data_IF_303020896850
#
_entry.id   IF_303020896850
#
_cell.length_a   1.000
_cell.length_b   1.000
_cell.length_c   1.000
_cell.angle_alpha   90.00
_cell.angle_beta   90.00
_cell.angle_gamma   90.00
#
_symmetry.space_group_name_H-M   'P 1'
#
loop_
_entity.id
_entity.type
_entity.pdbx_description
1 polymer ?
#
# COMPACT_ATOMS: atom_id res chain seq x y z
N UNK A 1 -19.29 -9.63 5.64
CA UNK A 1 -17.85 -10.29 5.29
C UNK A 1 -16.49 -9.89 4.80
N UNK A 2 -16.99 -8.49 5.21
CA UNK A 2 -15.91 -7.86 5.17
C UNK A 2 -14.39 -7.55 6.18
N UNK A 3 -14.76 -7.93 7.63
CA UNK A 3 -13.57 -8.00 8.46
C UNK A 3 -12.73 -8.57 8.76
N UNK A 4 -12.30 -10.01 7.93
CA UNK A 4 -11.39 -10.64 8.29
C UNK A 4 -9.76 -10.01 7.29
N UNK A 5 -10.12 -9.35 6.23
CA UNK A 5 -8.63 -8.69 5.74
C UNK A 5 -7.99 -8.03 6.98
N UNK A 6 -8.68 -7.58 7.30
CA UNK A 6 -8.50 -6.46 8.26
C UNK A 6 -8.12 -6.83 9.93
N UNK A 7 -7.63 -8.27 10.07
CA UNK A 7 -7.42 -8.96 11.28
C UNK A 7 -6.17 -9.36 11.08
N UNK A 8 -5.42 -9.02 12.50
CA UNK A 8 -3.68 -9.96 12.43
C UNK A 8 -3.96 -11.02 11.86
N UNK A 9 -4.85 -12.52 12.29
CA UNK A 9 -4.86 -13.27 11.89
C UNK A 9 -6.33 -13.86 11.29
N UNK A 10 -6.07 -13.78 9.75
CA UNK A 10 -7.49 -13.73 9.22
C UNK A 10 -7.87 -15.55 9.39
N UNK A 11 -9.35 -15.87 10.04
CA UNK A 11 -9.93 -16.78 10.36
C UNK A 11 -10.42 -17.66 8.97
N UNK A 12 -10.11 -17.21 8.01
CA UNK A 12 -9.86 -17.86 6.46
C UNK A 12 -9.66 -18.89 6.23
N UNK A 13 -9.80 -20.22 5.74
CA UNK A 13 -9.42 -21.27 5.44
C UNK A 13 -8.41 -21.21 4.02
N UNK A 14 -7.24 -21.63 4.50
CA UNK A 14 -6.17 -21.40 3.26
C UNK A 14 -6.87 -21.68 1.61
N UNK A 15 -6.73 -20.76 1.33
CA UNK A 15 -6.85 -21.16 -0.76
C UNK A 15 -5.98 -20.52 -1.16
N UNK A 16 -4.46 -20.94 -1.61
CA UNK A 16 -4.35 -20.54 -2.32
C UNK A 16 -4.05 -20.02 -3.93
N UNK A 17 -4.13 -19.43 -4.04
CA UNK A 17 -4.27 -18.80 -5.51
C UNK A 17 -2.94 -17.73 -6.24
N UNK A 18 -3.31 -16.85 -7.24
CA UNK A 18 -1.92 -16.55 -8.09
C UNK A 18 -2.53 -15.37 -8.47
N UNK A 19 -1.82 -14.30 -8.64
CA UNK A 19 -2.16 -13.14 -9.51
C UNK A 19 -1.09 -12.77 -10.20
N UNK A 20 -1.46 -12.05 -11.60
CA UNK A 20 -0.43 -11.54 -12.43
C UNK A 20 -0.35 -9.99 -12.51
N UNK A 21 0.80 -9.21 -11.97
CA UNK A 21 0.84 -7.95 -12.50
C UNK A 21 1.75 -7.57 -13.68
N UNK A 22 0.95 -7.36 -14.38
CA UNK A 22 1.81 -7.53 -15.92
C UNK A 22 1.25 -5.92 -16.22
N UNK A 23 2.42 -4.80 -16.64
CA UNK A 23 2.60 -3.74 -16.50
C UNK A 23 4.00 -3.72 -17.85
N UNK A 24 3.99 -2.16 -18.64
CA UNK A 24 5.09 -2.24 -19.46
C UNK A 24 6.27 -2.27 -19.06
N UNK A 25 6.83 -2.57 -18.05
CA UNK A 25 7.91 -2.58 -17.48
C UNK A 25 8.12 -3.74 -16.30
N UNK A 26 7.14 -4.14 -15.95
CA UNK A 26 7.14 -5.19 -14.61
C UNK A 26 6.09 -6.12 -14.92
N UNK A 27 6.73 -7.42 -15.06
CA UNK A 27 6.14 -8.68 -14.66
C UNK A 27 6.07 -9.69 -13.85
N UNK A 28 4.96 -10.12 -12.44
CA UNK A 28 5.19 -10.20 -11.87
C UNK A 28 3.69 -11.23 -11.91
N UNK A 29 4.52 -12.60 -11.31
CA UNK A 29 3.50 -13.53 -10.56
C UNK A 29 3.66 -13.61 -8.92
N UNK A 30 2.16 -13.67 -8.37
CA UNK A 30 2.32 -13.24 -6.87
C UNK A 30 1.53 -14.04 -6.55
N UNK A 31 1.80 -15.18 -5.35
CA UNK A 31 0.64 -16.02 -4.42
C UNK A 31 -0.14 -15.12 -3.19
N UNK A 32 -0.97 -15.67 -3.76
CA UNK A 32 -1.99 -15.42 -2.70
C UNK A 32 -2.73 -15.95 -2.13
N UNK A 33 -3.46 -15.74 -1.28
CA UNK A 33 -4.30 -17.00 -0.01
C UNK A 33 -5.83 -16.02 0.32
N UNK A 34 -6.65 -16.87 0.31
CA UNK A 34 -8.10 -16.32 1.12
C UNK A 34 -7.34 -15.41 2.43
N UNK A 35 -8.01 -14.71 2.80
CA UNK A 35 -8.15 -13.85 3.63
C UNK A 35 -6.92 -12.60 3.55
N UNK A 36 -6.50 -12.39 2.66
CA UNK A 36 -6.23 -11.47 2.16
C UNK A 36 -7.01 -10.75 1.10
N UNK A 37 -6.18 -9.19 0.72
CA UNK A 37 -7.12 -8.30 0.26
C UNK A 37 -7.07 -8.36 -1.14
N UNK A 38 -8.12 -8.93 -2.68
CA UNK A 38 -8.12 -8.92 -3.78
C UNK A 38 -7.42 -10.05 -4.07
N UNK A 39 -7.82 -11.43 -3.75
CA UNK A 39 -7.14 -13.11 -3.59
C UNK A 39 -6.99 -13.68 -4.90
N UNK A 40 -7.80 -12.77 -5.83
CA UNK A 40 -8.42 -13.80 -7.25
C UNK A 40 -7.75 -12.78 -8.59
N UNK A 41 -7.31 -11.74 -8.24
CA UNK A 41 -7.02 -10.58 -9.38
C UNK A 41 -6.49 -9.62 -8.86
N UNK A 42 -5.40 -8.84 -9.58
CA UNK A 42 -5.00 -7.35 -9.54
C UNK A 42 -6.24 -6.24 -9.17
N UNK A 43 -6.21 -5.80 -8.10
CA UNK A 43 -7.15 -4.48 -7.48
C UNK A 43 -7.57 -3.59 -8.37
N UNK A 44 -7.94 -2.51 -8.86
CA UNK A 44 -8.37 -1.99 -10.24
C UNK A 44 -7.96 -0.81 -9.34
N UNK A 45 -7.96 -0.37 -8.55
CA UNK A 45 -7.25 0.48 -7.69
C UNK A 45 -5.40 0.50 -7.64
N UNK A 46 -5.27 -0.53 -6.98
CA UNK A 46 -3.85 -0.93 -7.22
C UNK A 46 -3.39 -0.83 -8.67
N UNK A 47 -4.32 -1.33 -9.46
CA UNK A 47 -3.21 -1.18 -10.70
C UNK A 47 -3.62 0.36 -11.53
N UNK A 48 -4.47 0.98 -11.16
CA UNK A 48 -4.59 2.48 -11.71
C UNK A 48 -3.31 3.19 -10.52
N UNK A 49 -3.25 3.04 -9.67
CA UNK A 49 -1.60 3.76 -9.06
C UNK A 49 -0.64 3.29 -9.57
N UNK A 50 -0.46 1.78 -9.88
CA UNK A 50 0.71 1.33 -10.83
C UNK A 50 1.16 1.98 -12.21
N UNK A 51 -0.40 2.38 -12.99
CA UNK A 51 -0.09 2.96 -13.93
C UNK A 51 0.03 4.08 -14.17
N UNK A 52 -0.15 5.13 -13.07
CA UNK A 52 -0.32 6.67 -13.04
C UNK A 52 0.56 7.12 -12.17
N UNK A 53 0.58 6.67 -10.60
CA UNK A 53 1.82 7.24 -10.56
C UNK A 53 3.15 7.56 -10.85
N UNK A 54 4.00 8.50 -10.11
CA UNK A 54 5.54 9.08 -11.08
C UNK A 54 6.16 7.86 -10.62
N UNK A 55 7.46 7.24 -11.12
CA UNK A 55 8.34 6.14 -10.76
C UNK A 55 8.86 6.92 -9.11
N UNK A 56 9.26 5.57 -8.59
CA UNK A 56 9.90 5.65 -7.36
C UNK A 56 10.95 6.66 -7.22
N UNK A 57 11.50 7.28 -5.89
CA UNK A 57 13.13 7.69 -6.16
C UNK A 57 13.93 6.64 -5.83
N UNK A 58 15.02 6.47 -6.47
CA UNK A 58 16.04 5.79 -7.32
C UNK A 58 16.52 4.80 -5.94
N UNK A 59 17.24 5.65 -5.00
CA UNK A 59 17.13 5.17 -3.38
C UNK A 59 16.49 5.49 -2.84
N UNK A 60 16.83 5.40 -1.17
CA UNK A 60 16.40 6.05 -0.08
C UNK A 60 14.78 4.82 0.40
N UNK A 61 13.80 5.52 1.35
CA UNK A 61 13.47 4.57 2.20
C UNK A 61 11.67 4.77 1.09
N UNK A 62 11.55 3.43 1.10
CA UNK A 62 9.72 3.89 -0.11
C UNK A 62 8.41 3.02 1.12
N UNK A 63 7.70 3.47 1.12
CA UNK A 63 6.60 2.78 1.86
C UNK A 63 5.29 2.25 1.12
N UNK A 64 5.09 0.87 1.37
CA UNK A 64 3.34 -0.02 1.29
C UNK A 64 3.03 0.18 2.14
N UNK A 65 1.67 1.04 2.07
CA UNK A 65 1.42 1.20 3.50
C UNK A 65 -0.20 0.06 3.00
N UNK A 66 -0.34 -0.78 3.76
CA UNK A 66 -0.77 -1.77 3.91
C UNK A 66 -1.07 -2.70 2.38
N UNK A 67 0.26 -3.45 2.22
CA UNK A 67 0.91 -4.04 1.21
C UNK A 67 0.44 -5.21 0.87
N UNK A 68 -0.32 -6.11 1.73
CA UNK A 68 -1.23 -6.93 1.35
C UNK A 68 -0.12 -8.45 0.87
N UNK A 69 -0.62 -9.00 -0.37
CA UNK A 69 0.24 -9.78 -1.17
C UNK A 69 1.61 -9.33 -1.25
N UNK A 70 1.50 -7.88 -1.65
CA UNK A 70 2.82 -7.35 -2.05
C UNK A 70 2.53 -7.14 -3.34
N UNK A 71 1.76 -6.83 -4.33
CA UNK A 71 1.69 -5.79 -5.60
C UNK A 71 2.41 -4.53 -5.94
N UNK A 72 1.64 -3.70 -5.15
CA UNK A 72 2.73 -2.34 -5.14
C UNK A 72 4.10 -2.52 -4.42
N UNK A 73 4.39 -3.04 -3.51
CA UNK A 73 5.79 -3.26 -2.99
C UNK A 73 6.87 -3.53 -3.66
N UNK A 74 6.44 -4.69 -4.52
CA UNK A 74 7.30 -5.83 -5.36
C UNK A 74 7.56 -4.46 -7.04
N UNK A 75 6.73 -3.92 -7.13
CA UNK A 75 6.56 -2.92 -8.24
C UNK A 75 7.03 -2.00 -8.27
N UNK A 76 7.45 -1.57 -6.74
CA UNK A 76 8.15 -0.26 -6.29
C UNK A 76 9.85 -1.05 -6.17
N UNK A 77 9.94 -1.81 -5.91
CA UNK A 77 11.15 -2.60 -5.38
C UNK A 77 12.03 -2.94 -7.09
N UNK A 78 11.23 -3.47 -7.61
CA UNK A 78 11.64 -3.52 -9.07
C UNK A 78 12.08 -2.23 -10.04
N UNK A 79 11.21 -1.09 -9.88
CA UNK A 79 11.41 0.30 -10.58
C UNK A 79 12.47 0.49 -9.94
N UNK A 80 12.66 0.51 -8.34
CA UNK A 80 13.89 1.31 -7.81
C UNK A 80 14.54 -0.13 -6.60
N UNK A 81 15.54 -0.73 -8.19
CA UNK A 81 16.46 -1.34 -7.02
C UNK A 81 17.47 -0.95 -6.05
N UNK A 82 17.88 -0.05 -6.23
CA UNK A 82 18.60 0.72 -4.95
C UNK A 82 17.48 1.43 -3.65
N UNK A 83 16.63 1.40 -3.61
CA UNK A 83 16.09 2.18 -2.90
C UNK A 83 15.69 0.82 -2.15
N UNK A 84 15.07 1.10 -0.82
CA UNK A 84 14.31 0.02 0.21
C UNK A 84 12.99 0.13 0.24
N UNK A 85 12.39 -0.96 0.03
CA UNK A 85 10.96 -0.54 -0.30
C UNK A 85 10.73 -1.43 1.68
N UNK A 86 9.34 -0.70 1.80
CA UNK A 86 9.10 -1.15 3.31
C UNK A 86 7.80 -1.56 2.80
N UNK A 87 7.26 -3.12 2.95
CA UNK A 87 5.58 -3.18 2.79
C UNK A 87 4.89 -3.58 4.60
N UNK A 88 4.68 -2.77 4.18
CA UNK A 88 3.53 -3.10 6.17
C UNK A 88 2.01 -3.46 5.97
N UNK A 89 1.67 -4.36 6.54
CA UNK A 89 0.36 -4.65 6.83
C UNK A 89 -0.12 -5.45 8.40
N UNK A 90 -1.26 -5.28 8.90
CA UNK A 90 -1.43 -5.59 10.06
C UNK A 90 -1.77 -7.06 9.92
N UNK A 91 -2.00 -7.71 8.91
CA UNK A 91 -2.33 -8.96 8.46
C UNK A 91 -1.28 -9.78 8.56
N UNK A 92 -0.96 -11.03 8.95
CA UNK A 92 0.46 -11.57 9.25
C UNK A 92 0.31 -12.72 8.03
N UNK A 93 -0.72 -12.92 7.20
CA UNK A 93 -0.50 -13.96 6.17
C UNK A 93 -0.12 -13.15 5.08
N UNK A 94 -0.62 -11.86 4.86
CA UNK A 94 -0.22 -10.69 3.84
C UNK A 94 1.31 -10.77 4.16
N UNK A 95 1.47 -10.37 5.03
CA UNK A 95 3.35 -10.55 5.70
C UNK A 95 4.13 -11.22 4.50
N UNK A 96 3.58 -12.29 5.68
CA UNK A 96 3.93 -14.41 4.70
C UNK A 96 4.36 -14.15 3.09
N UNK A 97 2.93 -13.62 2.52
CA UNK A 97 3.00 -13.63 1.25
C UNK A 97 3.66 -12.58 0.61
N UNK A 98 3.63 -11.65 1.17
CA UNK A 98 4.75 -10.25 0.56
C UNK A 98 6.30 -10.67 0.24
N UNK A 99 6.91 -11.26 1.61
CA UNK A 99 8.02 -11.88 1.72
C UNK A 99 8.43 -13.16 0.94
N UNK A 100 7.64 -14.00 0.69
CA UNK A 100 7.62 -15.28 -0.06
C UNK A 100 7.62 -14.74 -1.65
N UNK A 101 6.78 -13.43 -1.92
CA UNK A 101 7.26 -12.96 -2.95
C UNK A 101 8.05 -12.43 -3.59
N UNK A 102 8.61 -11.37 -2.81
CA UNK A 102 10.08 -10.58 -3.00
C UNK A 102 10.90 -12.25 -3.19
N UNK A 103 10.99 -13.04 -2.05
CA UNK A 103 11.85 -13.74 -2.09
C UNK A 103 11.65 -14.89 -3.93
N UNK A 104 10.35 -15.11 -4.48
CA UNK A 104 10.44 -15.14 -5.61
C UNK A 104 10.76 -14.52 -6.98
N UNK A 105 10.89 -13.66 -6.69
CA UNK A 105 11.08 -12.65 -7.36
C UNK A 105 12.57 -11.81 -7.53
N UNK A 106 13.57 -12.00 -6.57
CA UNK A 106 14.53 -12.06 -6.62
C UNK A 106 14.81 -10.53 -6.15
N UNK A 107 14.00 -9.90 -5.15
CA UNK A 107 13.93 -8.74 -4.96
C UNK A 107 14.48 -8.76 -3.63
N UNK A 108 15.59 -8.32 -3.18
CA UNK A 108 16.25 -8.39 -2.16
C UNK A 108 16.04 -7.45 -1.25
N UNK A 109 15.89 -5.58 -1.98
CA UNK A 109 15.86 -5.09 -1.35
C UNK A 109 14.13 -4.77 -0.66
N UNK A 110 13.30 -5.48 -0.59
CA UNK A 110 12.29 -5.60 0.14
C UNK A 110 12.05 -5.77 1.36
N UNK A 111 11.06 -5.32 2.34
CA UNK A 111 11.37 -5.54 3.96
C UNK A 111 9.67 -5.68 4.32
N UNK A 112 9.90 -6.66 4.54
CA UNK A 112 7.96 -6.99 5.16
C UNK A 112 8.27 -6.31 6.79
N UNK A 113 7.66 -5.83 7.50
CA UNK A 113 6.66 -5.65 8.87
C UNK A 113 5.51 -6.12 9.04
N UNK A 114 5.03 -7.28 10.12
CA UNK A 114 3.67 -6.89 10.62
C UNK A 114 3.37 -5.95 11.36
N UNK A 115 2.92 -5.03 11.11
CA UNK A 115 2.19 -4.23 12.43
C UNK A 115 1.11 -4.02 13.05
N UNK A 116 1.26 -3.44 14.40
CA UNK A 116 -0.26 -3.29 15.19
C UNK A 116 -0.78 -2.25 15.20
N UNK A 117 -2.33 -1.81 15.55
CA UNK A 117 -2.77 -0.97 15.42
C UNK A 117 -2.77 0.81 13.93
N UNK A 118 -2.65 1.27 14.45
CA UNK A 118 -2.78 3.02 13.29
C UNK A 118 -1.35 3.25 13.47
N UNK A 119 -0.43 2.90 14.05
CA UNK A 119 0.63 4.30 13.64
C UNK A 119 2.06 3.35 13.47
N UNK A 120 3.22 3.49 13.29
CA UNK A 120 4.62 3.12 12.55
C UNK A 120 5.21 2.90 14.51
N UNK A 121 4.76 2.30 14.85
CA UNK A 121 5.49 1.95 16.37
C UNK A 121 6.41 0.74 16.42
N UNK A 122 7.10 0.36 15.70
CA UNK A 122 8.30 -0.48 15.36
C UNK A 122 9.26 0.13 15.35
N UNK A 123 10.77 -0.17 15.87
CA UNK A 123 11.93 -0.04 15.81
C UNK A 123 12.43 -0.83 14.76
N UNK A 124 12.13 -1.42 13.98
CA UNK A 124 12.69 -1.95 12.60
C UNK A 124 12.16 -1.25 11.49
N UNK A 125 11.35 0.20 11.30
CA UNK A 125 10.80 0.88 9.95
C UNK A 125 11.88 1.96 10.67
N UNK A 126 11.95 2.52 9.06
CA UNK A 126 12.75 4.05 9.52
C UNK A 126 12.05 4.63 9.81
N UNK A 127 12.77 5.74 10.72
CA UNK A 127 12.13 7.28 10.86
C UNK A 127 11.46 8.04 10.07
N UNK A 128 11.28 8.02 8.54
CA UNK A 128 10.92 8.64 7.76
C UNK A 128 10.84 7.67 6.15
N UNK A 129 10.37 8.32 5.62
CA UNK A 129 10.25 7.81 4.11
C UNK A 129 10.32 8.66 3.46
N UNK A 130 11.12 8.58 2.01
CA UNK A 130 10.91 9.44 0.72
C UNK A 130 9.77 9.35 -0.17
N UNK A 131 8.56 8.20 -0.40
CA UNK A 131 7.53 8.34 -0.82
C UNK A 131 6.68 7.26 -0.02
N UNK A 132 5.52 7.69 -0.17
CA UNK A 132 4.36 6.46 0.23
C UNK A 132 3.47 6.15 -0.89
N UNK A 133 3.23 4.75 -0.80
CA UNK A 133 2.10 4.57 -1.46
C UNK A 133 1.09 4.13 -0.97
N UNK A 134 0.18 3.64 -1.08
CA UNK A 134 -1.48 3.05 -0.59
C UNK A 134 -2.57 2.33 -1.76
N UNK A 135 -3.25 1.43 -1.12
CA UNK A 135 -4.06 1.08 -1.41
C UNK A 135 -4.85 1.11 0.07
N UNK A 136 -5.46 2.21 0.42
CA UNK A 136 -5.65 1.95 1.94
C UNK A 136 -7.20 1.54 2.62
N UNK A 137 -7.36 1.05 3.34
CA UNK A 137 -8.39 0.08 3.86
C UNK A 137 -9.91 0.67 4.21
N UNK A 138 -10.05 1.34 3.28
CA UNK A 138 -11.62 2.53 3.66
C UNK A 138 -12.93 1.82 4.35
N UNK A 139 -12.91 0.48 4.22
CA UNK A 139 -14.05 -0.26 4.67
C UNK A 139 -13.74 -0.44 6.22
N UNK A 140 -12.46 -0.12 7.28
CA UNK A 140 -12.73 -0.16 8.37
C UNK A 140 -13.04 0.70 9.25
N UNK A 141 -14.23 1.99 8.03
CA UNK A 141 -14.42 2.93 8.77
C UNK A 141 -13.39 4.27 8.74
N UNK A 142 -13.88 5.59 8.91
CA UNK A 142 -13.78 7.19 8.81
C UNK A 142 -12.69 7.27 9.80
N UNK A 143 -13.00 6.87 11.17
CA UNK A 143 -11.87 7.27 11.95
C UNK A 143 -11.20 6.75 12.20
N UNK A 144 -10.63 4.95 11.80
CA UNK A 144 -9.63 4.19 11.80
C UNK A 144 -9.02 4.65 10.82
N UNK A 145 -9.56 4.69 9.52
CA UNK A 145 -8.67 5.16 8.37
C UNK A 145 -7.82 6.36 8.45
N UNK A 146 -8.58 7.47 9.15
CA UNK A 146 -7.73 8.71 9.79
C UNK A 146 -6.38 8.75 10.66
N UNK A 147 -7.46 7.70 11.46
CA UNK A 147 -6.12 7.27 12.76
C UNK A 147 -4.86 6.96 11.74
N UNK A 148 -5.33 5.71 11.02
CA UNK A 148 -4.79 5.13 10.65
C UNK A 148 -3.27 6.27 9.04
N UNK A 149 -4.21 6.94 8.05
CA UNK A 149 -3.35 7.74 7.48
C UNK A 149 -2.80 8.88 8.25
N UNK A 150 -3.21 9.41 9.64
CA UNK A 150 -2.64 10.41 10.77
C UNK A 150 -1.05 10.15 11.44
N UNK A 151 -1.04 8.70 11.33
CA UNK A 151 -0.02 8.47 11.90
C UNK A 151 0.88 7.70 11.41
N UNK A 152 0.67 7.74 10.15
CA UNK A 152 2.19 7.05 9.21
C UNK A 152 2.44 8.35 7.98
N UNK A 153 0.97 9.83 7.77
CA UNK A 153 1.91 10.67 6.90
C UNK A 153 2.58 11.33 7.64
N UNK A 154 2.82 11.59 9.14
CA UNK A 154 3.91 12.18 9.77
C UNK A 154 5.40 11.71 9.73
N UNK A 155 5.45 10.22 9.01
CA UNK A 155 6.33 9.80 8.49
C UNK A 155 7.08 10.00 7.08
N UNK A 156 6.27 10.83 6.55
CA UNK A 156 6.44 11.57 5.24
C UNK A 156 8.51 12.35 5.19
N UNK A 157 9.38 12.14 4.71
CA UNK A 157 10.57 13.01 4.82
C UNK A 157 10.16 14.77 4.21
N UNK A 158 10.61 15.82 4.73
CA UNK A 158 10.34 17.35 3.86
C UNK A 158 10.50 16.66 2.68
N UNK A 159 9.25 17.53 1.68
CA UNK A 159 9.26 16.99 0.14
C UNK A 159 8.95 16.22 -0.37
N UNK A 160 8.66 15.06 0.45
CA UNK A 160 7.98 13.62 0.20
C UNK A 160 6.61 13.86 -0.36
N UNK A 161 6.30 12.86 -0.79
CA UNK A 161 4.57 12.79 -1.16
C UNK A 161 4.13 11.20 -1.08
N UNK A 162 2.52 11.08 -0.54
CA UNK A 162 2.18 10.11 -0.55
C UNK A 162 0.84 9.88 -1.93
N UNK A 163 1.06 8.78 -2.18
CA UNK A 163 0.19 8.44 -3.66
C UNK A 163 -1.26 7.20 -2.72
N UNK A 164 -1.93 8.16 -2.52
CA UNK A 164 -3.41 7.32 -2.03
C UNK A 164 -4.25 6.69 -3.45
N UNK A 165 -4.51 5.47 -3.37
CA UNK A 165 -5.87 5.04 -4.48
C UNK A 165 -7.12 4.66 -3.62
N UNK A 166 -8.09 5.14 -3.99
CA UNK A 166 -9.26 5.55 -3.11
C UNK A 166 -10.38 5.64 -4.43
N UNK A 167 -11.33 4.89 -4.02
CA UNK A 167 -12.69 4.52 -4.76
C UNK A 167 -13.49 5.55 -4.94
N UNK A 168 -13.90 6.23 -5.58
CA UNK A 168 -14.72 7.26 -5.51
C UNK A 168 -16.02 7.24 -4.65
N UNK A 169 -16.71 6.36 -4.97
CA UNK A 169 -18.04 6.13 -4.20
C UNK A 169 -17.92 5.28 -2.73
N UNK A 170 -16.38 5.36 -2.13
CA UNK A 170 -16.09 4.91 -0.79
C UNK A 170 -15.98 6.00 -0.24
N UNK A 171 -15.55 7.30 -0.74
CA UNK A 171 -15.44 8.21 0.12
C UNK A 171 -14.50 8.78 -0.37
N UNK A 172 -13.83 9.28 -1.92
CA UNK A 172 -12.30 9.57 -1.80
C UNK A 172 -12.66 12.10 -1.88
N UNK A 173 -13.56 12.04 -1.61
CA UNK A 173 -13.51 13.64 -1.42
C UNK A 173 -13.87 13.63 -0.20
N UNK A 174 -14.57 13.47 0.21
CA UNK A 174 -14.49 13.39 2.04
C UNK A 174 -12.94 13.06 2.35
N UNK A 175 -12.06 12.02 2.15
CA UNK A 175 -10.81 11.58 2.18
C UNK A 175 -10.32 12.96 2.27
N UNK A 176 -10.57 13.65 1.18
CA UNK A 176 -9.49 14.99 0.30
C UNK A 176 -9.76 15.95 1.30
N UNK A 177 -11.25 16.28 1.55
CA UNK A 177 -10.85 17.07 2.71
C UNK A 177 -10.77 17.21 4.23
N UNK A 178 -10.92 15.93 4.62
CA UNK A 178 -10.57 15.44 5.77
C UNK A 178 -8.60 15.82 5.00
N UNK A 179 -7.99 15.13 4.77
CA UNK A 179 -6.45 15.59 4.71
C UNK A 179 -6.29 17.24 4.13
N UNK A 180 -6.37 17.57 3.74
CA UNK A 180 -6.46 19.14 3.81
C UNK A 180 -7.12 20.16 5.18
N UNK A 181 -7.66 19.96 6.18
CA UNK A 181 -8.54 20.34 7.20
C UNK A 181 -7.48 19.43 7.88
N UNK A 182 -6.15 18.78 7.52
CA UNK A 182 -5.11 18.17 8.67
C UNK A 182 -4.58 18.51 8.73
N UNK A 183 -3.93 19.94 7.46
CA UNK A 183 -3.30 20.87 7.06
C UNK A 183 -1.82 19.84 6.18
N UNK A 184 -2.88 18.87 5.23
CA UNK A 184 -1.84 18.78 4.19
C UNK A 184 -2.10 18.89 2.87
N UNK A 185 -1.30 19.36 2.53
CA UNK A 185 -1.82 19.73 0.60
C UNK A 185 -2.28 17.97 -0.21
N UNK A 186 -3.62 18.31 -0.81
CA UNK A 186 -4.04 16.80 -1.24
C UNK A 186 -4.56 17.56 -2.51
N UNK A 187 -3.95 17.02 -3.60
CA UNK A 187 -4.33 16.65 -4.83
C UNK A 187 -4.96 15.41 -5.20
N UNK A 188 -5.61 15.60 -6.71
CA UNK A 188 -6.27 14.41 -7.41
C UNK A 188 -5.39 14.65 -8.68
N UNK A 189 -4.21 13.43 -8.58
CA UNK A 189 -3.48 13.15 -9.34
C UNK A 189 -3.77 12.83 -10.46
N UNK A 190 -4.68 11.60 -10.30
CA UNK A 190 -5.30 10.82 -11.77
C UNK A 190 -6.65 10.21 -10.89
N UNK A 191 -7.82 10.00 -12.26
CA UNK A 191 -9.13 9.64 -11.73
C UNK A 191 -9.17 8.42 -13.19
N UNK A 192 -9.89 7.25 -12.77
CA UNK A 192 -10.20 6.17 -14.39
C UNK A 192 -11.06 5.10 -13.06
N UNK A 193 -12.12 4.90 -14.18
CA UNK A 193 -12.85 3.69 -13.80
C UNK A 193 -13.35 3.62 -12.34
N UNK A 194 -13.79 4.62 -12.19
CA UNK A 194 -14.30 4.74 -10.46
C UNK A 194 -13.28 5.12 -9.51
N UNK A 195 -11.97 4.91 -9.72
CA UNK A 195 -10.56 5.24 -8.84
C UNK A 195 -10.14 6.33 -8.60
N UNK A 196 -9.17 7.29 -7.89
CA UNK A 196 -9.18 8.34 -7.54
C UNK A 196 -7.53 7.96 -7.19
N UNK A 197 -6.77 8.62 -7.87
CA UNK A 197 -5.06 8.77 -6.96
C UNK A 197 -5.51 10.19 -6.25
N UNK A 198 -4.67 9.77 -5.20
CA UNK A 198 -4.45 11.53 -4.25
C UNK A 198 -2.95 11.55 -4.15
N UNK A 199 -2.77 12.97 -4.51
CA UNK A 199 -1.19 12.65 -4.09
C UNK A 199 -1.37 13.71 -3.08
N UNK A 200 -0.41 13.05 -1.88
CA UNK A 200 -0.61 14.27 -0.51
C UNK A 200 0.97 14.53 -0.08
N UNK A 201 1.14 15.87 0.75
CA UNK A 201 2.09 16.10 0.62
C UNK A 201 2.16 17.29 1.84
N UNK A 202 3.22 17.90 2.18
CA UNK A 202 3.35 18.62 3.23
C UNK A 202 3.25 20.33 2.29
#
# INVERSE_FOLDING_TARGET
MSSQYFAEEPGAAHRPGLVHVVLSDVHLALDTDSGVFSPGRLDPGTRLLLDVAPPPPASGDVLDLGCGYGALALVLASRAPAARVWGVDINRRAIALCERNAGRAGLANVRCVAVTGTGPADDRLPGRYDLIWSNPPIRIGKPALHALLAGWLTRLAPAAVAYLVVQRNLGSDSLQRWLENSGWSAARYAARAGYRVLEVGR
#
